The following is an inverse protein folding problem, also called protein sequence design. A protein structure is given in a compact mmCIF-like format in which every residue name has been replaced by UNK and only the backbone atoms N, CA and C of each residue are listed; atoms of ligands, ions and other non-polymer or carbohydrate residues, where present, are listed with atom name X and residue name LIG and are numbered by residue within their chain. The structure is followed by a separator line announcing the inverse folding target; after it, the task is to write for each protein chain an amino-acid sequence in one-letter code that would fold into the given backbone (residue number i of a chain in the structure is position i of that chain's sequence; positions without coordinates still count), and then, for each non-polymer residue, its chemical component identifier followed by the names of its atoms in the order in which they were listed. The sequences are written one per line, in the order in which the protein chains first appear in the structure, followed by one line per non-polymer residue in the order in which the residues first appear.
data_IF_199264744492
#
_entry.id   IF_199264744492
#
_cell.length_a   1.000
_cell.length_b   1.000
_cell.length_c   1.000
_cell.angle_alpha   90.00
_cell.angle_beta   90.00
_cell.angle_gamma   90.00
#
_symmetry.space_group_name_H-M   'P 1'
#
loop_
_entity.id
_entity.type
_entity.pdbx_description
1 polymer ?
#
# COMPACT_ATOMS: atom_id res chain seq x y z
N UNK A 1 11.05 -27.47 30.79
CA UNK A 1 12.28 -26.94 30.80
C UNK A 1 12.42 -25.58 30.64
N UNK A 2 12.79 -24.52 31.61
CA UNK A 2 12.86 -23.24 31.59
C UNK A 2 13.91 -22.88 30.56
N UNK A 3 13.63 -21.24 29.92
CA UNK A 3 14.47 -20.76 28.51
C UNK A 3 15.63 -20.12 29.62
N UNK A 4 16.61 -20.50 28.74
CA UNK A 4 18.10 -20.00 29.10
C UNK A 4 18.02 -18.08 29.30
N UNK A 5 18.64 -17.92 30.24
CA UNK A 5 18.92 -16.09 30.65
C UNK A 5 19.69 -15.93 29.83
N UNK A 6 19.78 -14.36 29.29
CA UNK A 6 20.59 -13.76 28.67
C UNK A 6 21.21 -12.94 29.36
N UNK A 7 22.77 -13.20 29.41
CA UNK A 7 23.82 -11.95 30.36
C UNK A 7 23.41 -10.82 29.37
N UNK A 8 23.36 -9.75 29.63
CA UNK A 8 23.71 -8.31 29.67
C UNK A 8 22.97 -7.04 29.06
N UNK A 9 21.89 -6.89 29.43
CA UNK A 9 21.50 -5.42 29.14
C UNK A 9 21.56 -4.73 30.75
N UNK A 10 22.92 -3.32 30.39
CA UNK A 10 23.09 -2.69 31.42
C UNK A 10 21.60 -1.35 31.13
N UNK A 11 20.78 -1.15 32.47
CA UNK A 11 20.39 -0.08 31.87
C UNK A 11 20.87 1.29 31.96
N UNK A 12 20.26 2.03 30.99
CA UNK A 12 20.56 4.00 30.68
C UNK A 12 20.66 4.56 32.46
N UNK A 13 21.37 5.48 32.38
CA UNK A 13 21.53 6.09 33.53
C UNK A 13 20.02 7.25 33.36
N UNK A 14 19.48 7.36 33.90
CA UNK A 14 18.39 8.59 34.86
C UNK A 14 18.15 9.51 33.38
N UNK A 15 16.98 9.31 32.96
CA UNK A 15 16.57 10.51 32.39
C UNK A 15 14.97 11.37 33.74
N UNK A 16 15.49 12.44 34.07
CA UNK A 16 15.05 13.04 34.58
C UNK A 16 13.17 13.42 34.84
N UNK A 17 12.60 13.08 35.61
CA UNK A 17 11.21 12.48 36.32
C UNK A 17 10.28 13.65 35.69
N UNK A 18 9.23 13.28 35.24
CA UNK A 18 8.12 13.78 34.85
C UNK A 18 7.56 14.75 35.45
N UNK A 19 6.81 15.87 35.45
CA UNK A 19 6.32 16.46 36.48
C UNK A 19 4.53 15.64 36.98
N UNK A 20 4.08 15.80 38.35
CA UNK A 20 2.94 14.68 38.68
C UNK A 20 1.54 15.06 37.40
N UNK A 21 0.53 14.85 37.06
CA UNK A 21 -0.47 14.97 36.91
C UNK A 21 -1.18 16.03 37.48
N UNK A 22 -2.21 17.04 36.82
CA UNK A 22 -2.72 17.76 37.76
C UNK A 22 -4.07 16.72 38.29
N UNK A 23 -4.71 17.49 39.61
CA UNK A 23 -5.95 16.91 40.19
C UNK A 23 -7.15 17.12 38.98
N UNK A 24 -7.64 15.37 39.25
CA UNK A 24 -8.82 15.60 38.08
C UNK A 24 -10.10 16.28 38.97
N UNK A 25 -10.63 17.10 38.05
CA UNK A 25 -11.82 17.81 38.34
C UNK A 25 -13.24 16.75 38.53
N UNK A 26 -14.22 17.21 39.60
CA UNK A 26 -14.88 15.97 39.84
C UNK A 26 -16.69 16.04 38.91
N UNK A 27 -16.80 14.73 38.80
CA UNK A 27 -17.50 14.47 37.83
C UNK A 27 -19.14 15.33 38.32
N UNK A 28 -19.40 15.79 37.04
CA UNK A 28 -20.85 16.15 36.89
C UNK A 28 -21.97 14.88 36.26
N UNK A 29 -22.92 14.97 37.22
CA UNK A 29 -23.91 14.03 37.10
C UNK A 29 -25.35 14.19 36.12
N UNK A 30 -25.93 13.02 35.68
CA UNK A 30 -26.90 13.15 34.62
C UNK A 30 -27.89 13.76 35.25
N UNK A 31 -29.05 14.50 34.93
CA UNK A 31 -30.04 14.93 35.06
C UNK A 31 -30.85 15.92 33.87
N UNK A 32 -32.12 14.65 33.67
CA UNK A 32 -33.18 15.38 33.53
C UNK A 32 -33.95 16.03 32.24
N UNK A 33 -34.99 15.61 32.10
CA UNK A 33 -35.51 16.33 30.88
C UNK A 33 -37.03 17.20 31.47
N UNK A 34 -37.56 18.28 30.54
CA UNK A 34 -38.85 19.19 30.51
C UNK A 34 -38.38 20.34 30.66
N UNK A 35 -38.71 21.18 29.60
CA UNK A 35 -38.99 22.75 29.63
C UNK A 35 -38.34 23.55 28.20
N UNK A 36 -39.51 24.01 27.79
CA UNK A 36 -39.61 25.15 27.07
C UNK A 36 -40.43 26.33 27.90
N UNK A 37 -41.09 27.20 27.19
CA UNK A 37 -39.89 28.73 26.16
C UNK A 37 -39.64 29.42 26.56
N UNK A 38 -38.92 30.64 25.97
CA UNK A 38 -38.83 32.01 26.02
C UNK A 38 -38.21 32.38 24.49
N UNK A 39 -38.83 33.45 24.28
CA UNK A 39 -38.62 34.17 22.58
C UNK A 39 -38.05 35.01 22.90
N UNK A 40 -36.42 34.94 22.24
CA UNK A 40 -35.39 36.07 21.92
C UNK A 40 -35.83 36.59 20.71
N UNK A 41 -35.35 38.00 20.19
CA UNK A 41 -35.17 38.62 19.13
C UNK A 41 -34.62 38.02 18.92
N UNK A 42 -34.61 37.68 17.04
CA UNK A 42 -33.50 36.76 16.33
C UNK A 42 -31.89 38.12 15.72
N UNK A 43 -31.20 37.19 15.77
CA UNK A 43 -29.49 38.01 15.75
C UNK A 43 -29.95 38.88 14.32
N UNK A 44 -29.09 39.98 14.07
CA UNK A 44 -28.82 40.07 12.75
C UNK A 44 -28.44 39.69 11.83
N UNK A 45 -29.02 39.40 10.56
CA UNK A 45 -28.49 38.26 9.25
C UNK A 45 -27.41 38.78 8.61
N UNK A 46 -26.25 37.67 9.05
CA UNK A 46 -24.97 37.76 8.11
C UNK A 46 -25.71 38.05 6.72
N UNK A 47 -24.85 39.32 6.18
CA UNK A 47 -24.76 39.34 4.60
C UNK A 47 -24.45 38.31 3.69
N UNK A 48 -25.28 37.80 2.88
CA UNK A 48 -24.44 36.54 1.84
C UNK A 48 -23.37 36.76 1.27
N UNK A 49 -22.91 35.89 1.36
CA UNK A 49 -21.37 35.71 0.49
C UNK A 49 -21.70 36.64 -1.32
N UNK A 50 -20.52 37.19 -1.11
CA UNK A 50 -20.35 37.79 -2.35
C UNK A 50 -19.60 37.10 -3.50
N UNK A 51 -20.45 37.49 -4.59
CA UNK A 51 -19.79 36.29 -5.91
C UNK A 51 -18.57 36.13 -6.30
N UNK A 52 -18.37 34.92 -6.55
CA UNK A 52 -16.84 34.47 -7.04
C UNK A 52 -16.36 35.65 -7.90
N UNK A 53 -14.90 36.14 -7.59
CA UNK A 53 -14.05 36.69 -8.42
C UNK A 53 -13.66 35.79 -9.59
N UNK A 54 -13.74 36.33 -10.80
CA UNK A 54 -13.32 35.27 -11.76
C UNK A 54 -11.64 35.46 -11.82
N UNK A 55 -11.26 33.99 -12.17
CA UNK A 55 -9.76 33.89 -12.43
C UNK A 55 -8.94 34.94 -13.04
N UNK A 56 -7.91 35.69 -12.88
CA UNK A 56 -7.09 36.47 -13.44
C UNK A 56 -6.43 35.52 -14.48
N UNK A 57 -6.72 35.97 -15.57
CA UNK A 57 -5.80 34.81 -16.61
C UNK A 57 -4.35 35.28 -16.64
N UNK A 58 -3.69 34.28 -16.67
CA UNK A 58 -1.85 34.19 -17.19
C UNK A 58 -2.11 33.40 -18.80
N UNK A 59 -1.42 34.24 -19.70
CA UNK A 59 -1.84 33.96 -20.80
C UNK A 59 -1.47 32.44 -21.42
N UNK A 60 -2.08 32.31 -22.47
CA UNK A 60 -1.53 31.16 -22.60
C UNK A 60 -0.37 30.43 -23.51
N UNK A 61 1.03 31.44 -23.00
CA UNK A 61 2.18 30.36 -23.68
C UNK A 61 2.81 29.77 -22.67
N UNK A 62 2.22 29.53 -21.65
CA UNK A 62 3.24 28.42 -20.70
C UNK A 62 2.81 27.08 -20.95
N UNK A 63 1.35 26.98 -21.28
CA UNK A 63 1.20 24.89 -21.79
C UNK A 63 1.47 24.89 -22.82
N UNK A 64 1.72 25.73 -23.80
CA UNK A 64 2.23 25.22 -25.22
C UNK A 64 4.03 25.02 -25.06
N UNK A 65 4.69 25.88 -24.58
CA UNK A 65 6.48 25.42 -24.21
C UNK A 65 6.08 23.84 -23.74
N UNK A 66 5.59 23.37 -22.86
CA UNK A 66 5.77 22.39 -22.02
C UNK A 66 5.06 21.06 -22.65
N UNK A 67 3.80 21.61 -23.96
CA UNK A 67 3.87 20.28 -25.18
C UNK A 67 5.44 20.33 -25.69
N UNK A 68 5.27 21.65 -26.30
CA UNK A 68 6.58 21.40 -27.58
C UNK A 68 8.16 20.74 -27.36
N UNK A 69 8.34 20.95 -25.70
CA UNK A 69 9.39 20.41 -25.22
C UNK A 69 9.23 18.95 -25.12
N UNK A 70 8.31 18.75 -24.35
CA UNK A 70 7.65 16.45 -24.52
C UNK A 70 8.09 15.92 -26.18
N UNK A 71 7.23 16.40 -26.79
CA UNK A 71 7.12 16.02 -27.98
C UNK A 71 8.73 16.16 -28.88
N UNK A 72 9.66 17.37 -28.38
CA UNK A 72 10.91 17.08 -28.91
C UNK A 72 11.83 15.74 -27.75
N UNK A 73 11.55 15.89 -26.73
CA UNK A 73 12.30 14.62 -26.36
C UNK A 73 12.10 13.29 -26.82
N UNK A 74 10.41 13.07 -26.89
CA UNK A 74 10.39 12.02 -27.62
C UNK A 74 10.86 11.08 -28.77
N UNK A 75 11.08 12.18 -29.89
CA UNK A 75 11.12 11.99 -31.31
C UNK A 75 12.85 11.85 -30.98
N UNK A 76 13.63 12.60 -30.43
CA UNK A 76 14.89 12.47 -29.99
C UNK A 76 15.18 10.94 -29.40
N UNK A 77 14.61 10.95 -28.30
CA UNK A 77 14.67 9.29 -27.48
C UNK A 77 14.27 8.22 -28.81
N UNK A 78 13.21 8.26 -29.65
CA UNK A 78 13.06 6.88 -30.29
C UNK A 78 14.32 7.14 -31.35
N UNK A 79 14.74 8.03 -31.80
CA UNK A 79 15.76 7.88 -33.27
C UNK A 79 16.71 7.42 -32.62
N UNK A 80 17.44 7.70 -30.95
CA UNK A 80 18.38 7.39 -30.66
C UNK A 80 18.24 5.98 -31.08
N UNK A 81 16.90 5.38 -30.47
CA UNK A 81 16.53 3.60 -30.29
C UNK A 81 17.05 3.16 -31.42
N UNK A 82 16.86 3.73 -32.57
CA UNK A 82 16.73 3.00 -34.00
C UNK A 82 18.76 3.45 -34.45
N UNK A 83 19.09 4.13 -34.39
CA UNK A 83 20.09 4.32 -34.81
C UNK A 83 21.17 2.81 -33.50
N UNK A 84 20.95 2.74 -32.09
CA UNK A 84 21.37 1.86 -31.71
C UNK A 84 21.04 0.46 -31.88
N UNK A 85 20.05 0.07 -33.07
CA UNK A 85 19.85 -1.22 -32.90
C UNK A 85 19.55 -2.18 -34.23
N UNK A 86 20.81 -1.63 -34.89
CA UNK A 86 21.66 -2.20 -36.34
C UNK A 86 22.90 -2.80 -35.61
N UNK A 87 23.05 -3.27 -34.90
CA UNK A 87 24.35 -4.21 -35.33
C UNK A 87 24.41 -5.70 -34.70
N UNK A 88 24.46 -7.04 -35.59
CA UNK A 88 24.65 -8.10 -35.25
C UNK A 88 24.04 -9.41 -35.81
N UNK A 89 23.71 -9.60 -36.95
CA UNK A 89 23.47 -10.73 -37.19
C UNK A 89 24.69 -11.62 -36.78
N UNK A 90 24.48 -13.06 -35.75
CA UNK A 90 25.03 -14.08 -36.01
C UNK A 90 24.23 -15.16 -36.15
N UNK A 91 24.24 -15.97 -36.98
CA UNK A 91 23.26 -17.23 -37.68
C UNK A 91 24.23 -18.71 -36.35
N UNK A 92 22.96 -19.42 -35.98
CA UNK A 92 23.31 -20.02 -35.19
C UNK A 92 22.87 -21.15 -36.45
N UNK A 93 23.81 -22.57 -36.38
CA UNK A 93 23.07 -23.57 -36.96
C UNK A 93 21.94 -24.71 -35.79
N UNK A 94 21.29 -25.35 -36.43
CA UNK A 94 20.58 -26.53 -35.81
C UNK A 94 20.82 -27.21 -34.92
N UNK A 95 20.72 -27.15 -33.65
CA UNK A 95 20.93 -28.39 -32.90
C UNK A 95 20.01 -29.42 -33.61
N UNK A 96 20.56 -30.46 -33.56
CA UNK A 96 19.72 -31.82 -33.68
C UNK A 96 19.53 -32.73 -32.38
N UNK A 97 18.41 -32.96 -32.04
CA UNK A 97 18.15 -33.67 -31.26
C UNK A 97 17.58 -35.09 -31.20
N UNK A 98 18.20 -35.80 -30.81
CA UNK A 98 18.20 -37.62 -30.96
C UNK A 98 16.86 -37.80 -30.43
N UNK A 99 16.16 -38.56 -30.95
CA UNK A 99 15.04 -39.08 -30.82
C UNK A 99 15.05 -40.54 -29.36
N UNK A 100 14.91 -40.55 -28.55
CA UNK A 100 15.28 -41.90 -27.62
C UNK A 100 13.51 -42.22 -27.36
N UNK A 101 13.23 -43.29 -27.84
CA UNK A 101 12.19 -44.26 -27.66
C UNK A 101 12.84 -45.49 -26.68
N UNK A 102 11.72 -45.21 -25.54
CA UNK A 102 11.99 -46.34 -24.70
C UNK A 102 10.83 -46.53 -23.93
N UNK A 103 10.08 -47.42 -23.56
CA UNK A 103 8.67 -47.74 -22.67
C UNK A 103 8.63 -48.21 -21.43
N UNK A 104 7.45 -47.82 -20.86
CA UNK A 104 6.56 -48.43 -19.38
C UNK A 104 7.87 -49.25 -18.53
N UNK A 105 7.06 -49.01 -17.46
CA UNK A 105 6.36 -49.97 -16.91
C UNK A 105 5.40 -49.13 -15.52
N UNK A 106 4.30 -49.38 -15.38
CA UNK A 106 3.30 -48.89 -14.62
C UNK A 106 3.42 -49.08 -12.83
N UNK A 107 3.66 -48.44 -12.09
CA UNK A 107 3.18 -48.92 -10.93
C UNK A 107 1.78 -48.19 -10.21
N UNK A 108 1.00 -49.36 -9.66
CA UNK A 108 0.18 -48.95 -8.29
C UNK A 108 0.52 -48.64 -7.45
N UNK A 109 0.18 -47.94 -6.66
CA UNK A 109 0.49 -47.46 -4.82
C UNK A 109 -0.65 -46.62 -4.87
N UNK A 110 -1.51 -46.34 -4.43
CA UNK A 110 -2.18 -46.17 -2.89
C UNK A 110 -2.25 -44.39 -2.50
N UNK A 111 -3.24 -44.14 -2.02
CA UNK A 111 -3.53 -42.76 -1.87
C UNK A 111 -3.31 -42.38 -0.38
N UNK A 112 -1.86 -41.77 -0.80
CA UNK A 112 -1.69 -40.57 0.67
C UNK A 112 -1.76 -39.44 0.85
N UNK A 113 -3.19 -39.25 1.44
CA UNK A 113 -2.91 -37.90 2.93
C UNK A 113 -2.53 -36.67 2.04
N UNK A 114 -3.06 -35.75 1.95
CA UNK A 114 -3.54 -34.69 1.90
C UNK A 114 -2.67 -33.44 2.79
N UNK A 115 -1.36 -33.82 2.46
CA UNK A 115 -0.37 -32.94 3.90
C UNK A 115 -0.56 -31.49 3.19
N UNK A 116 -1.23 -30.76 3.60
CA UNK A 116 -1.35 -29.33 3.30
C UNK A 116 0.14 -28.56 3.06
N UNK A 117 -0.25 -28.05 1.43
CA UNK A 117 0.92 -27.45 0.97
C UNK A 117 0.95 -25.86 1.86
N UNK A 118 1.29 -25.59 2.85
CA UNK A 118 1.68 -24.59 3.48
C UNK A 118 3.35 -23.82 2.93
N UNK A 119 3.35 -23.61 1.55
CA UNK A 119 4.83 -23.51 1.05
C UNK A 119 4.41 -22.04 0.19
N UNK A 120 3.82 -21.02 0.60
CA UNK A 120 3.94 -20.03 0.21
C UNK A 120 3.91 -18.39 0.39
N UNK A 121 4.23 -18.79 2.39
CA UNK A 121 4.75 -17.81 2.87
C UNK A 121 5.98 -17.35 2.90
N UNK A 122 6.88 -17.94 2.24
CA UNK A 122 8.51 -17.78 2.57
C UNK A 122 9.07 -16.91 1.45
N UNK A 123 8.44 -17.23 0.55
CA UNK A 123 8.74 -15.86 -0.96
C UNK A 123 8.27 -14.34 -0.36
N UNK A 124 7.09 -13.87 0.11
CA UNK A 124 6.49 -12.86 0.33
C UNK A 124 7.56 -12.31 1.61
N UNK A 125 7.81 -13.07 2.77
CA UNK A 125 8.88 -12.01 3.70
C UNK A 125 10.58 -11.86 2.56
N UNK A 126 10.43 -11.95 1.64
CA UNK A 126 11.99 -11.52 1.40
C UNK A 126 11.33 -10.46 0.46
N UNK A 127 10.00 -9.97 0.55
CA UNK A 127 9.45 -8.54 -0.40
C UNK A 127 9.00 -8.14 0.69
N UNK A 128 8.18 -8.34 1.79
CA UNK A 128 7.54 -7.33 2.59
C UNK A 128 8.38 -7.52 3.87
N UNK A 129 9.99 -7.01 3.75
CA UNK A 129 10.85 -7.22 4.63
C UNK A 129 10.69 -6.35 5.90
N UNK A 130 11.33 -6.47 7.29
CA UNK A 130 10.95 -5.70 8.19
C UNK A 130 11.24 -4.69 8.27
N UNK A 131 12.46 -4.10 7.21
CA UNK A 131 12.69 -3.28 6.61
C UNK A 131 12.75 -2.48 5.62
N UNK A 132 12.42 -1.62 5.02
CA UNK A 132 12.72 -1.46 3.77
C UNK A 132 12.78 0.40 3.43
N UNK A 133 14.23 0.55 2.59
CA UNK A 133 15.04 1.70 2.41
C UNK A 133 14.66 1.47 0.68
N UNK A 134 13.88 3.11 0.64
CA UNK A 134 13.31 3.49 -0.26
C UNK A 134 14.64 4.36 -1.31
N UNK A 135 14.90 4.40 -2.85
CA UNK A 135 15.64 5.07 -3.61
C UNK A 135 15.83 6.14 -2.99
N UNK A 136 14.60 6.96 -2.39
CA UNK A 136 14.59 8.79 -1.55
C UNK A 136 15.06 8.36 -0.47
N UNK A 137 15.29 7.46 0.17
CA UNK A 137 16.46 7.10 1.69
C UNK A 137 15.69 7.27 2.39
N UNK A 138 14.51 6.71 2.42
CA UNK A 138 13.44 6.54 3.53
C UNK A 138 13.47 5.13 4.09
N UNK A 139 13.87 4.84 5.35
CA UNK A 139 13.79 3.89 5.99
C UNK A 139 11.98 3.78 6.35
N UNK A 140 11.57 2.89 6.00
CA UNK A 140 10.33 2.18 6.82
C UNK A 140 10.52 0.42 7.74
N UNK A 141 9.76 1.21 9.05
CA UNK A 141 10.17 -0.08 9.40
C UNK A 141 8.48 -0.89 9.68
N UNK A 142 8.34 -2.36 9.79
CA UNK A 142 7.36 -2.93 9.61
C UNK A 142 6.67 -2.71 11.42
N UNK A 143 5.59 -2.33 11.55
CA UNK A 143 4.74 -2.64 12.27
C UNK A 143 3.95 -3.65 12.47
N UNK A 144 4.84 -5.13 13.38
CA UNK A 144 3.87 -5.73 13.44
C UNK A 144 4.49 -7.13 12.49
N UNK A 145 3.36 -8.28 12.04
CA UNK A 145 3.02 -9.54 11.25
C UNK A 145 2.81 -9.14 10.34
N UNK A 146 3.28 -10.05 8.96
CA UNK A 146 2.79 -10.05 8.31
C UNK A 146 0.83 -10.31 7.90
N UNK A 147 0.23 -9.99 7.61
CA UNK A 147 -0.89 -10.82 7.47
C UNK A 147 -1.57 -10.92 6.31
N UNK A 148 -1.79 -12.86 5.99
CA UNK A 148 -2.36 -13.05 5.67
C UNK A 148 -4.17 -13.48 5.33
N UNK A 149 -4.88 -13.73 4.30
CA UNK A 149 -5.65 -13.69 4.07
C UNK A 149 -6.47 -14.23 2.71
N UNK A 150 -7.92 -14.53 2.31
CA UNK A 150 -8.06 -14.43 1.38
C UNK A 150 -8.63 -13.42 0.26
N UNK A 151 -8.13 -13.38 -0.75
CA UNK A 151 -8.91 -12.22 -1.43
C UNK A 151 -9.82 -10.98 -0.83
N UNK A 152 -10.80 -12.30 -1.12
CA UNK A 152 -12.11 -11.88 -1.28
C UNK A 152 -12.59 -11.57 0.13
N UNK A 153 -11.72 -11.97 1.37
CA UNK A 153 -12.04 -11.43 2.88
C UNK A 153 -11.60 -9.95 3.22
N UNK A 154 -10.17 -9.69 2.48
CA UNK A 154 -9.30 -8.79 2.64
C UNK A 154 -10.01 -7.67 2.24
N UNK A 155 -11.22 -7.92 0.76
CA UNK A 155 -11.86 -6.97 -0.36
C UNK A 155 -12.18 -5.85 0.07
N UNK A 156 -11.96 -4.77 -0.06
CA UNK A 156 -13.19 -3.65 0.16
C UNK A 156 -14.46 -3.98 -0.53
N UNK A 157 -15.74 -3.34 -0.73
CA UNK A 157 -16.96 -3.93 -1.07
C UNK A 157 -16.87 -3.63 -2.87
N UNK A 158 -16.22 -2.58 -3.28
CA UNK A 158 -15.57 -2.94 -4.83
C UNK A 158 -14.99 -3.48 -5.46
N UNK A 159 -13.70 -3.86 -4.72
CA UNK A 159 -12.71 -5.04 -4.78
C UNK A 159 -12.92 -6.29 -4.78
N UNK A 160 -13.96 -6.49 -4.03
CA UNK A 160 -14.91 -7.73 -3.75
C UNK A 160 -15.64 -7.90 -5.33
N UNK A 161 -16.70 -6.78 -5.73
CA UNK A 161 -16.74 -7.01 -7.03
C UNK A 161 -16.15 -7.79 -7.86
N UNK A 162 -15.06 -6.47 -8.17
CA UNK A 162 -13.60 -6.94 -9.13
C UNK A 162 -12.99 -8.42 -8.94
N UNK A 163 -12.85 -9.05 -8.51
CA UNK A 163 -12.63 -10.13 -7.96
C UNK A 163 -13.40 -11.09 -8.12
N UNK A 164 -14.84 -10.70 -8.46
CA UNK A 164 -15.44 -12.11 -8.86
C UNK A 164 -15.11 -12.24 -10.30
N UNK A 165 -14.96 -12.02 -11.46
CA UNK A 165 -14.44 -11.87 -12.91
C UNK A 165 -12.80 -12.69 -12.78
N UNK A 166 -12.04 -12.28 -11.41
CA UNK A 166 -10.82 -12.13 -11.74
C UNK A 166 -9.96 -11.96 -10.34
N UNK A 167 -9.98 -14.12 -9.84
CA UNK A 167 -10.04 -14.59 -8.29
C UNK A 167 -8.41 -14.68 -8.67
N UNK A 168 -8.06 -14.38 -7.01
CA UNK A 168 -6.71 -14.28 -7.01
C UNK A 168 -5.79 -15.92 -7.22
N UNK A 169 -5.14 -16.08 -7.02
CA UNK A 169 -4.38 -17.75 -7.03
C UNK A 169 -3.71 -17.70 -5.67
N UNK A 170 -3.56 -16.89 -4.76
CA UNK A 170 -2.79 -17.12 -3.51
C UNK A 170 -3.76 -16.14 -2.71
N UNK A 171 -3.45 -16.13 -1.13
CA UNK A 171 -4.45 -15.53 -0.41
C UNK A 171 -3.33 -14.08 -0.45
N UNK A 172 -3.77 -13.17 -0.29
CA UNK A 172 -3.59 -11.54 -0.21
C UNK A 172 -2.80 -11.34 1.29
N UNK A 173 -1.44 -10.91 0.59
CA UNK A 173 -0.09 -10.67 1.90
C UNK A 173 -0.17 -9.33 2.43
N UNK A 174 -0.48 -8.65 3.46
CA UNK A 174 -0.24 -7.63 4.06
C UNK A 174 1.11 -7.12 4.99
N UNK A 175 1.55 -6.07 4.86
CA UNK A 175 2.38 -5.58 5.58
C UNK A 175 1.79 -4.02 6.13
N UNK A 176 1.91 -3.66 7.52
CA UNK A 176 1.96 -2.29 8.00
C UNK A 176 3.27 -2.17 8.02
N UNK A 177 3.78 -0.46 7.24
CA UNK A 177 5.24 0.03 7.91
C UNK A 177 4.58 1.08 8.10
N UNK A 178 6.06 1.95 8.94
CA UNK A 178 5.72 3.25 9.07
C UNK A 178 7.28 4.01 9.18
N UNK A 179 6.70 5.28 8.92
CA UNK A 179 8.00 6.33 8.11
C UNK A 179 8.69 6.41 9.03
N UNK A 180 9.73 7.15 9.24
CA UNK A 180 10.82 7.26 10.55
C UNK A 180 10.31 7.78 11.39
N UNK A 181 9.21 8.97 11.50
CA UNK A 181 8.93 9.81 12.45
C UNK A 181 8.10 9.30 13.06
N UNK A 182 7.74 7.87 12.66
CA UNK A 182 5.98 7.20 12.57
C UNK A 182 4.55 8.26 12.39
N UNK A 183 5.16 9.36 11.52
CA UNK A 183 3.69 10.09 11.53
C UNK A 183 2.75 9.51 10.68
N UNK A 184 3.20 8.71 9.68
CA UNK A 184 2.54 8.24 8.61
C UNK A 184 2.91 6.63 8.64
N UNK A 185 1.38 6.14 8.36
CA UNK A 185 1.10 4.55 8.71
C UNK A 185 1.13 4.05 7.09
N UNK A 186 1.59 3.07 6.30
CA UNK A 186 1.14 2.38 4.67
C UNK A 186 1.37 0.99 5.09
N UNK A 187 0.01 0.55 4.75
CA UNK A 187 -0.33 -0.42 4.52
C UNK A 187 -0.18 -1.00 2.64
N UNK A 188 0.77 -1.78 2.66
CA UNK A 188 1.47 -2.51 1.17
C UNK A 188 0.29 -3.85 1.48
N UNK A 189 -0.43 -3.93 0.47
CA UNK A 189 -1.08 -5.36 0.35
C UNK A 189 -0.67 -5.62 -0.81
N UNK A 190 -0.40 -7.21 -1.17
CA UNK A 190 0.10 -7.59 -2.70
C UNK A 190 -0.85 -9.19 -2.88
N UNK A 191 -1.75 -8.31 -3.87
CA UNK A 191 -2.49 -10.19 -4.59
C UNK A 191 -1.64 -10.63 -5.90
N UNK A 192 -1.95 -12.01 -5.77
CA UNK A 192 -1.09 -12.48 -6.84
C UNK A 192 -2.63 -13.16 -7.82
N UNK A 193 -2.44 -12.96 -9.54
CA UNK A 193 -3.45 -13.33 -10.09
C UNK A 193 -2.51 -14.65 -11.35
N UNK A 194 -3.87 -15.09 -11.62
CA UNK A 194 -3.24 -16.13 -12.73
C UNK A 194 -2.21 -15.50 -13.88
N UNK A 195 -2.63 -14.28 -14.49
CA UNK A 195 -2.04 -13.73 -15.42
C UNK A 195 -1.80 -12.38 -15.12
N UNK A 196 -1.53 -11.71 -16.12
CA UNK A 196 -1.07 -10.08 -16.27
C UNK A 196 -2.23 -9.38 -16.57
N UNK A 197 -3.00 -9.92 -17.21
CA UNK A 197 -4.20 -10.01 -18.14
C UNK A 197 -5.40 -9.20 -16.50
N UNK A 198 -5.33 -10.17 -15.98
CA UNK A 198 -6.49 -10.19 -14.57
C UNK A 198 -5.95 -9.17 -13.82
N UNK A 199 -4.55 -9.40 -13.25
CA UNK A 199 -3.78 -8.00 -12.38
C UNK A 199 -4.19 -6.93 -12.57
N UNK A 200 -4.03 -6.51 -14.32
CA UNK A 200 -4.24 -5.19 -15.12
C UNK A 200 -5.60 -5.01 -14.98
N UNK A 201 -7.15 -5.88 -15.36
CA UNK A 201 -8.41 -5.54 -15.02
C UNK A 201 -8.59 -5.02 -13.77
N UNK A 202 -8.35 -5.96 -12.34
CA UNK A 202 -8.62 -5.40 -10.96
C UNK A 202 -8.09 -3.96 -10.63
N UNK A 203 -6.25 -3.85 -11.29
CA UNK A 203 -5.75 -2.42 -11.10
C UNK A 203 -6.32 -1.53 -11.32
N UNK A 204 -7.02 -1.73 -12.80
CA UNK A 204 -7.68 -0.16 -13.50
C UNK A 204 -9.42 -0.16 -12.36
N UNK A 205 -9.55 -0.87 -11.46
CA UNK A 205 -10.75 -0.83 -10.93
C UNK A 205 -10.32 -0.19 -9.61
N UNK A 206 -9.42 0.13 -9.48
CA UNK A 206 -8.82 0.83 -8.38
C UNK A 206 -9.09 2.43 -8.04
N UNK A 207 -9.52 2.93 -9.24
CA UNK A 207 -9.60 4.77 -9.54
C UNK A 207 -10.79 4.81 -9.42
N UNK A 208 -11.72 3.46 -9.80
CA UNK A 208 -13.44 3.28 -9.28
C UNK A 208 -13.40 3.09 -7.60
N UNK A 209 -12.60 3.24 -6.52
CA UNK A 209 -12.50 2.48 -5.52
C UNK A 209 -12.49 1.31 -4.89
N UNK A 210 -12.19 0.48 -6.06
CA UNK A 210 -11.43 -0.81 -5.13
C UNK A 210 -10.22 -0.86 -4.76
N UNK A 211 -10.30 -0.94 -3.72
CA UNK A 211 -8.99 -1.50 -2.74
C UNK A 211 -9.52 -1.94 -1.64
N UNK A 212 -8.16 -2.21 -1.04
CA UNK A 212 -8.30 -3.78 -0.01
C UNK A 212 -9.13 -2.82 1.46
N UNK A 213 -9.63 -3.69 2.37
CA UNK A 213 -9.45 -3.31 3.80
C UNK A 213 -8.61 -2.92 4.47
N UNK A 214 -8.47 -1.41 4.68
CA UNK A 214 -7.27 -0.92 5.32
C UNK A 214 -7.27 -1.75 6.64
N UNK A 215 -5.63 -2.19 6.73
CA UNK A 215 -5.19 -1.92 8.51
C UNK A 215 -4.91 -0.81 9.02
N UNK A 216 -5.70 -1.24 10.49
CA UNK A 216 -5.36 -0.61 11.53
C UNK A 216 -4.18 -1.21 12.26
N UNK A 217 -3.15 -0.51 13.35
CA UNK A 217 -1.78 -1.18 13.86
C UNK A 217 -2.37 -2.67 14.95
N UNK A 218 -1.51 -3.08 15.13
CA UNK A 218 -1.90 -4.32 16.15
C UNK A 218 -1.48 -3.49 17.63
N UNK A 219 -2.19 -4.19 18.59
CA UNK A 219 -1.89 -3.66 19.82
C UNK A 219 -0.32 -4.24 19.70
N UNK A 220 0.64 -3.20 20.65
CA UNK A 220 2.08 -3.98 20.69
C UNK A 220 2.75 -3.39 19.54
N UNK A 221 2.25 -3.06 18.75
CA UNK A 221 3.48 -2.10 17.83
C UNK A 221 4.22 -1.21 17.78
N UNK A 222 3.74 -0.05 18.60
CA UNK A 222 4.26 0.51 18.83
C UNK A 222 4.26 2.19 18.79
N UNK A 223 2.54 1.71 17.42
CA UNK A 223 1.86 3.16 16.79
C UNK A 223 0.70 3.29 17.63
N UNK A 224 -0.02 4.37 17.45
CA UNK A 224 -1.19 4.62 18.44
C UNK A 224 -2.20 3.68 18.05
N UNK A 225 -3.58 3.40 18.50
CA UNK A 225 -4.76 2.29 18.45
C UNK A 225 -5.48 3.22 17.88
N UNK A 226 -6.06 3.04 16.88
CA UNK A 226 -7.58 4.15 16.25
C UNK A 226 -8.57 3.41 16.69
N UNK A 227 -9.16 4.01 17.13
CA UNK A 227 -10.89 3.90 17.23
C UNK A 227 -11.57 3.46 15.93
N UNK A 228 -10.73 4.36 15.01
CA UNK A 228 -12.14 3.93 13.78
C UNK A 228 -11.33 3.91 12.50
N UNK A 229 -11.47 3.41 11.38
CA UNK A 229 -10.47 3.93 10.23
C UNK A 229 -10.38 5.58 9.75
N UNK A 230 -9.07 5.65 9.62
CA UNK A 230 -8.72 7.16 9.21
C UNK A 230 -8.92 7.27 7.51
N UNK A 231 -8.92 8.21 7.62
CA UNK A 231 -8.70 8.63 6.22
C UNK A 231 -7.66 8.27 5.28
N UNK A 232 -7.53 7.66 4.07
CA UNK A 232 -6.47 7.08 3.54
C UNK A 232 -6.65 7.38 2.49
N UNK A 233 -5.00 7.63 2.12
CA UNK A 233 -4.83 7.46 0.35
C UNK A 233 -4.77 6.24 -0.71
N UNK A 234 -5.03 5.92 -1.54
CA UNK A 234 -5.15 4.19 -2.10
C UNK A 234 -4.23 4.56 -3.08
N UNK A 235 -3.12 3.85 -3.20
CA UNK A 235 -2.31 3.63 -4.99
C UNK A 235 -2.43 2.38 -5.13
N UNK A 236 -2.07 1.85 -6.40
CA UNK A 236 -2.15 1.06 -7.05
C UNK A 236 -1.06 0.34 -7.95
N UNK A 237 0.06 -0.68 -8.20
CA UNK A 237 0.29 -1.05 -9.30
C UNK A 237 0.38 -2.19 -9.70
N UNK A 238 0.79 -2.74 -11.04
CA UNK A 238 0.69 -4.27 -11.73
C UNK A 238 2.55 -4.13 -11.75
N UNK A 239 2.75 -5.47 -11.96
CA UNK A 239 3.99 -6.34 -12.03
C UNK A 239 4.06 -7.64 -12.18
N UNK A 240 3.74 -7.78 -13.77
CA UNK A 240 3.24 -9.63 -14.36
C UNK A 240 1.99 -9.73 -13.48
N UNK A 241 2.20 -10.65 -13.10
CA UNK A 241 0.66 -11.12 -12.55
C UNK A 241 0.34 -10.46 -11.02
N UNK A 242 0.84 -9.77 -10.68
CA UNK A 242 0.88 -8.96 -9.08
C UNK A 242 0.11 -7.74 -9.21
N UNK A 243 -1.13 -7.47 -8.21
CA UNK A 243 -0.98 -6.41 -8.15
C UNK A 243 -0.80 -5.84 -6.27
N UNK A 244 -0.05 -4.54 -6.85
CA UNK A 244 0.66 -4.26 -4.86
C UNK A 244 -0.68 -2.74 -4.80
N UNK A 245 -1.32 -2.94 -3.63
CA UNK A 245 -1.69 -1.47 -3.45
C UNK A 245 -0.86 -0.77 -2.21
N UNK A 246 -0.75 0.41 -2.05
CA UNK A 246 0.19 0.77 -0.76
C UNK A 246 -1.24 2.11 -0.39
N UNK A 247 -1.59 2.09 0.78
CA UNK A 247 -2.57 2.72 1.46
C UNK A 247 -2.11 3.28 2.37
N UNK A 248 -1.69 4.48 2.94
CA UNK A 248 -1.29 5.48 3.30
C UNK A 248 -2.57 6.41 4.47
N UNK A 249 -2.13 6.24 5.59
CA UNK A 249 -2.93 7.20 6.31
C UNK A 249 -1.95 7.64 7.61
N UNK A 250 -2.42 9.03 8.20
CA UNK A 250 -1.61 9.36 9.73
C UNK A 250 -1.91 8.76 10.59
N UNK A 251 -0.58 8.36 11.33
CA UNK A 251 -0.91 7.17 12.76
C UNK A 251 -1.68 8.28 13.69
N UNK A 252 -1.54 9.29 13.94
CA UNK A 252 -2.70 10.01 15.15
C UNK A 252 -4.54 9.89 14.47
N UNK A 253 -4.37 9.58 13.03
CA UNK A 253 -5.76 8.97 12.72
C UNK A 253 -6.48 10.50 12.15
N UNK A 254 -5.96 11.87 12.27
CA UNK A 254 -6.11 13.19 11.15
C UNK A 254 -6.37 12.63 9.73
N UNK A 255 -7.10 13.62 9.37
CA UNK A 255 -7.11 13.38 7.42
C UNK A 255 -6.49 13.52 6.74
N UNK A 256 -5.83 12.45 5.73
CA UNK A 256 -5.27 12.11 4.91
C UNK A 256 -4.47 13.05 3.90
N UNK A 257 -5.19 14.50 3.71
CA UNK A 257 -5.22 15.43 2.98
C UNK A 257 -4.97 15.42 1.74
N UNK A 258 -4.27 16.64 0.87
CA UNK A 258 -4.84 16.27 -0.49
C UNK A 258 -3.71 15.98 -1.12
N UNK A 259 -4.02 15.22 -2.63
CA UNK A 259 -3.36 13.99 -3.30
C UNK A 259 -1.61 14.54 -3.44
N UNK A 260 -1.07 15.51 -3.08
CA UNK A 260 0.12 15.86 -2.92
C UNK A 260 0.71 16.08 -1.65
N UNK A 261 -0.27 15.65 -0.57
CA UNK A 261 0.25 15.80 0.55
C UNK A 261 0.99 15.14 1.02
N UNK A 262 1.91 15.03 2.03
CA UNK A 262 2.69 13.79 3.07
C UNK A 262 1.88 12.52 2.68
N UNK A 263 0.89 12.17 2.99
CA UNK A 263 0.37 11.08 3.27
C UNK A 263 0.35 10.07 1.28
N UNK A 264 -0.06 10.70 1.10
CA UNK A 264 0.10 10.31 -0.53
C UNK A 264 1.70 10.51 -1.09
N UNK A 265 2.08 11.25 -0.43
CA UNK A 265 3.42 11.16 -1.11
C UNK A 265 4.71 9.68 -0.71
N UNK A 266 4.60 9.92 0.47
CA UNK A 266 5.05 8.64 1.95
C UNK A 266 4.01 7.55 1.37
N UNK A 267 3.35 7.19 0.93
CA UNK A 267 2.64 5.59 0.78
C UNK A 267 3.07 5.76 -0.83
N UNK A 268 2.88 6.41 -1.67
CA UNK A 268 3.79 6.36 -2.66
C UNK A 268 4.86 5.85 -3.02
N UNK A 269 5.74 6.53 -2.18
CA UNK A 269 7.53 6.02 -2.05
C UNK A 269 7.85 4.68 -2.01
N UNK A 270 7.17 4.04 -0.80
CA UNK A 270 6.95 2.72 -0.13
C UNK A 270 6.60 1.73 -1.26
N UNK A 271 5.42 2.39 -1.94
CA UNK A 271 4.83 1.44 -2.76
C UNK A 271 5.43 1.07 -4.20
N UNK A 272 6.23 2.22 -4.80
CA UNK A 272 6.98 2.25 -5.69
C UNK A 272 8.44 0.85 -5.21
N UNK A 273 8.76 1.45 -4.52
CA UNK A 273 9.54 0.43 -3.91
C UNK A 273 9.72 -1.04 -3.66
N UNK A 274 8.27 -1.52 -3.33
CA UNK A 274 7.86 -2.79 -3.15
C UNK A 274 7.33 -3.34 -4.43
N UNK A 275 6.61 -2.82 -5.50
CA UNK A 275 6.77 -2.80 -6.43
C UNK A 275 8.04 -3.05 -7.34
N UNK A 276 8.91 -2.44 -7.25
CA UNK A 276 10.48 -2.31 -8.25
C UNK A 276 10.75 -3.62 -7.44
N UNK A 277 10.89 -4.15 -6.42
CA UNK A 277 11.42 -5.48 -5.55
C UNK A 277 10.72 -6.57 -6.34
N UNK A 278 9.27 -6.84 -6.34
CA UNK A 278 8.88 -8.15 -7.13
C UNK A 278 8.69 -7.89 -8.36
N UNK A 279 9.38 -7.27 -9.40
CA UNK A 279 9.94 -7.27 -10.63
C UNK A 279 11.14 -7.89 -10.15
N UNK A 280 12.05 -7.92 -9.52
CA UNK A 280 13.46 -8.75 -9.71
C UNK A 280 13.31 -9.82 -9.24
N UNK A 281 12.64 -9.95 -8.20
CA UNK A 281 12.27 -11.45 -7.73
C UNK A 281 11.62 -12.61 -8.55
N UNK A 282 11.13 -12.24 -9.49
CA UNK A 282 10.46 -13.27 -10.32
C UNK A 282 11.62 -13.27 -11.76
#
# INVERSE_FOLDING_TARGET
MNPPEWPGQNPPPGQPGYPPPPPGQPGYSPQGPYGQPYGGPPPPGFPPPGPPRPPSGSGPLIPLMIIGGVILVVIVAVGAFFVLRDDGKKDNPPVVLPSTSGGYPSPTESPSSSTSQSATTSDMSTILKPTVSTAAGTTYTRAGIIRTGSCASRAGSDLAKALVGHSCVQDMQSALYSNPDRSVVTVVSILKFADATNAQAVNDKTSDGADPTLLLPPSGSGLPALSRNPSSWTRSWTKGSYVIYSQGYYASGKDAGERNGTVYTTSGELGIEIANVIMWAN
#
